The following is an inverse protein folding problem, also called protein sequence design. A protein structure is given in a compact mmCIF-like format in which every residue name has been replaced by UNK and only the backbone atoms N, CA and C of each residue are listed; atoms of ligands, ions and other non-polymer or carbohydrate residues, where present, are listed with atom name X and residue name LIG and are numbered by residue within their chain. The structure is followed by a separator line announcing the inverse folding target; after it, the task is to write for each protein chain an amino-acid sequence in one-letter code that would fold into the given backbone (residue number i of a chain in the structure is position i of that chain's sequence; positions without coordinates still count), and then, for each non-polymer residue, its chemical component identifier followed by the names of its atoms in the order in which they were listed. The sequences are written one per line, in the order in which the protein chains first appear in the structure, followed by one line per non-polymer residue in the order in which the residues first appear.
data_IF_062722903178
#
_entry.id   IF_062722903178
#
_cell.length_a   1.000
_cell.length_b   1.000
_cell.length_c   1.000
_cell.angle_alpha   90.00
_cell.angle_beta   90.00
_cell.angle_gamma   90.00
#
_symmetry.space_group_name_H-M   'P 1'
#
loop_
_entity.id
_entity.type
_entity.pdbx_description
1 polymer ?
#
# COMPACT_ATOMS: atom_id res chain seq x y z
N UNK A 1 0.84 10.35 16.54
CA UNK A 1 1.17 10.86 15.19
C UNK A 1 1.18 10.21 14.22
N UNK A 2 -0.19 10.65 13.17
CA UNK A 2 -0.01 9.55 12.34
C UNK A 2 0.52 10.29 11.20
N UNK A 3 0.84 10.27 10.12
CA UNK A 3 1.57 10.57 8.54
C UNK A 3 0.75 9.67 7.53
N UNK A 4 0.18 10.25 6.86
CA UNK A 4 -0.28 9.42 5.41
C UNK A 4 0.06 10.39 4.35
N UNK A 5 0.34 9.36 3.80
CA UNK A 5 1.46 10.04 2.60
C UNK A 5 0.63 9.30 1.25
N UNK A 6 -0.30 9.89 0.58
CA UNK A 6 -0.87 9.28 -0.90
C UNK A 6 0.30 9.57 -1.71
N UNK A 7 -0.15 8.75 -2.84
CA UNK A 7 0.58 8.65 -4.33
C UNK A 7 1.89 8.80 -3.84
N UNK A 8 2.12 7.88 -3.06
CA UNK A 8 4.03 7.60 -2.71
C UNK A 8 4.43 7.60 -3.84
N UNK A 9 4.02 6.81 -4.84
CA UNK A 9 5.66 6.56 -5.94
C UNK A 9 5.60 7.97 -6.83
N UNK A 10 4.41 9.04 -6.85
CA UNK A 10 5.48 10.44 -6.93
C UNK A 10 7.03 11.09 -6.05
N UNK A 11 6.41 10.90 -4.40
CA UNK A 11 8.13 11.55 -3.78
C UNK A 11 8.86 10.48 -4.35
N UNK A 12 8.51 9.15 -5.05
CA UNK A 12 9.36 8.13 -4.94
C UNK A 12 10.59 8.39 -5.83
N UNK A 13 10.21 9.21 -7.10
CA UNK A 13 10.33 9.46 -8.65
C UNK A 13 11.28 10.50 -8.04
N UNK A 14 11.65 11.26 -7.26
CA UNK A 14 12.92 12.15 -7.12
C UNK A 14 13.71 11.46 -6.04
N UNK A 15 15.30 11.22 -6.84
CA UNK A 15 15.67 10.87 -5.45
C UNK A 15 15.83 11.72 -3.84
N UNK A 16 16.11 12.48 -3.62
CA UNK A 16 15.93 13.59 -2.38
C UNK A 16 14.90 13.49 -1.80
N UNK A 17 13.80 13.26 -2.23
CA UNK A 17 12.22 12.81 -1.82
C UNK A 17 12.33 11.39 -1.05
N UNK A 18 12.60 10.70 -2.37
CA UNK A 18 12.65 9.61 -2.17
C UNK A 18 13.65 9.19 -0.51
N UNK A 19 14.86 9.79 -0.50
CA UNK A 19 16.11 9.84 0.54
C UNK A 19 15.38 10.50 1.68
N UNK A 20 14.44 11.48 1.59
CA UNK A 20 13.54 11.83 2.79
C UNK A 20 12.13 10.70 3.42
N UNK A 21 12.02 10.52 2.80
CA UNK A 21 10.98 8.94 2.83
C UNK A 21 11.68 8.34 3.83
N UNK A 22 12.48 7.55 2.90
CA UNK A 22 13.39 6.45 3.37
C UNK A 22 13.67 6.85 4.82
N UNK A 23 13.98 7.98 5.25
CA UNK A 23 15.50 8.43 6.27
C UNK A 23 14.08 8.45 7.43
N UNK A 24 12.69 9.26 7.07
CA UNK A 24 11.76 9.11 7.83
C UNK A 24 10.73 8.13 8.49
N UNK A 25 10.70 7.19 7.55
CA UNK A 25 10.79 5.56 7.68
C UNK A 25 11.16 4.82 8.95
N UNK A 26 12.85 5.08 8.59
CA UNK A 26 13.76 4.50 9.88
C UNK A 26 13.65 5.06 11.04
N UNK A 27 13.19 6.53 11.31
CA UNK A 27 12.96 7.15 12.44
C UNK A 27 11.76 7.24 12.95
N UNK A 28 10.93 6.88 12.42
CA UNK A 28 9.29 7.16 12.81
C UNK A 28 8.92 6.47 13.92
N UNK A 29 9.42 5.69 14.78
CA UNK A 29 9.33 4.80 15.74
C UNK A 29 9.69 5.81 16.84
N UNK A 30 11.45 7.00 16.79
CA UNK A 30 11.69 7.12 17.73
C UNK A 30 10.62 8.52 18.11
N UNK A 31 9.91 8.76 17.21
CA UNK A 31 9.39 10.17 17.47
C UNK A 31 7.88 9.54 17.71
N UNK A 32 7.87 8.38 17.69
CA UNK A 32 6.30 7.94 17.84
C UNK A 32 5.33 8.13 17.23
N UNK A 33 5.61 8.50 15.80
CA UNK A 33 4.99 8.86 13.98
C UNK A 33 4.76 7.54 13.55
N UNK A 34 3.47 7.19 13.29
CA UNK A 34 2.85 6.15 12.15
C UNK A 34 2.88 6.84 10.89
N UNK A 35 3.44 6.27 10.09
CA UNK A 35 3.72 6.44 8.37
C UNK A 35 3.20 5.01 7.83
N UNK A 36 1.80 5.82 6.51
CA UNK A 36 1.48 5.32 6.30
C UNK A 36 1.24 5.98 4.84
N UNK A 37 2.37 4.85 4.01
CA UNK A 37 1.90 4.88 2.55
C UNK A 37 0.99 4.49 1.37
N UNK A 38 0.68 4.66 0.88
CA UNK A 38 -0.36 4.58 0.02
C UNK A 38 -0.13 4.92 -1.57
N UNK A 39 0.40 4.16 -2.45
CA UNK A 39 0.23 3.90 -3.56
C UNK A 39 -0.47 3.01 -4.68
N UNK A 40 -1.13 3.63 -5.93
CA UNK A 40 -1.62 2.45 -6.78
C UNK A 40 -0.53 2.21 -7.53
N UNK A 41 0.77 2.70 -8.08
CA UNK A 41 1.60 2.32 -9.22
C UNK A 41 2.72 2.01 -8.28
N UNK A 42 2.50 0.61 -8.77
CA UNK A 42 3.99 -0.26 -8.00
C UNK A 42 5.21 -0.15 -8.56
N UNK A 43 4.95 -0.12 -9.89
CA UNK A 43 6.25 -0.49 -10.41
C UNK A 43 7.08 0.88 -10.68
N UNK A 44 6.57 1.73 -10.55
CA UNK A 44 7.02 3.43 -10.36
C UNK A 44 7.94 3.61 -8.99
N UNK A 45 6.60 3.05 -7.70
CA UNK A 45 7.46 3.43 -6.33
C UNK A 45 8.46 1.94 -6.31
N UNK A 46 8.50 1.04 -6.63
CA UNK A 46 10.06 -0.17 -6.77
C UNK A 46 10.85 0.31 -7.47
N UNK A 47 10.99 1.56 -8.54
CA UNK A 47 11.72 1.93 -9.47
C UNK A 47 13.18 2.71 -8.92
N UNK A 48 12.72 3.03 -7.78
CA UNK A 48 13.20 3.96 -6.32
C UNK A 48 14.29 2.81 -5.87
N UNK A 49 15.68 3.12 -5.83
CA UNK A 49 16.96 2.57 -5.13
C UNK A 49 15.92 2.66 -3.20
N UNK A 50 15.64 3.50 -3.33
CA UNK A 50 15.08 3.76 -1.36
C UNK A 50 14.04 2.58 -0.73
N UNK A 51 12.71 2.10 -2.09
CA UNK A 51 11.90 1.50 -1.77
C UNK A 51 12.15 0.54 -0.99
N UNK A 52 12.66 -0.41 -0.70
CA UNK A 52 12.88 -1.69 -0.10
C UNK A 52 12.59 -1.49 1.49
N UNK A 53 13.17 -0.38 2.32
CA UNK A 53 13.72 -0.26 3.73
C UNK A 53 11.82 0.38 4.09
N UNK A 54 10.86 0.86 2.92
CA UNK A 54 9.82 1.50 3.35
C UNK A 54 8.77 0.60 3.55
N UNK A 55 9.18 -1.04 2.49
CA UNK A 55 8.22 -1.70 2.41
C UNK A 55 8.62 -2.63 3.64
N UNK A 56 10.19 -2.85 4.45
CA UNK A 56 10.54 -3.91 5.02
C UNK A 56 10.27 -3.27 6.59
N UNK A 57 10.08 -1.79 6.15
CA UNK A 57 9.81 -1.48 7.86
C UNK A 57 8.45 -1.31 8.03
N UNK A 58 7.64 -1.76 7.47
CA UNK A 58 6.01 -1.60 6.90
C UNK A 58 5.77 -2.84 7.93
N UNK A 59 4.78 -3.06 9.04
CA UNK A 59 4.59 -4.16 10.01
C UNK A 59 3.38 -4.95 9.50
N UNK A 60 2.58 -3.80 8.91
CA UNK A 60 1.08 -3.88 8.59
C UNK A 60 1.03 -3.02 6.79
N UNK A 61 0.51 -4.33 6.02
CA UNK A 61 0.46 -3.70 4.55
C UNK A 61 -0.71 -4.47 4.25
N UNK A 62 -1.20 -3.73 2.87
CA UNK A 62 -2.46 -4.26 2.33
C UNK A 62 -2.74 -4.00 0.63
N UNK A 63 -2.49 -5.11 0.14
CA UNK A 63 -2.76 -5.25 -1.54
C UNK A 63 -3.96 -5.31 -1.84
N UNK A 64 -4.69 -4.69 -2.13
CA UNK A 64 -5.24 -4.29 -2.94
C UNK A 64 -5.44 -5.18 -4.38
N UNK A 65 -7.04 -5.56 -4.85
CA UNK A 65 -6.49 -5.83 -6.34
C UNK A 65 -5.51 -5.24 -7.37
N UNK A 66 -4.98 -5.94 -8.12
CA UNK A 66 -4.14 -6.17 -9.36
C UNK A 66 -4.29 -6.11 -10.54
N UNK A 67 -3.21 -5.35 -11.29
CA UNK A 67 -3.25 -5.59 -12.83
C UNK A 67 -2.21 -6.75 -12.96
N UNK A 68 -2.08 -7.28 -14.11
CA UNK A 68 -1.75 -8.61 -14.61
C UNK A 68 -0.09 -8.19 -15.11
N UNK A 69 0.33 -6.67 -14.90
CA UNK A 69 1.24 -5.92 -15.34
C UNK A 69 2.10 -5.79 -14.08
N UNK A 70 1.35 -5.78 -13.22
CA UNK A 70 2.21 -5.77 -11.67
C UNK A 70 2.58 -6.81 -10.98
N UNK A 71 1.32 -7.53 -11.16
CA UNK A 71 1.66 -8.90 -9.99
C UNK A 71 2.90 -9.76 -10.27
N UNK A 72 3.58 -9.59 -10.74
CA UNK A 72 5.14 -11.14 -10.95
C UNK A 72 5.88 -9.91 -10.70
N UNK A 73 6.10 -8.60 -9.99
CA UNK A 73 6.70 -7.93 -9.45
C UNK A 73 6.09 -7.37 -8.05
N UNK A 74 4.67 -7.60 -7.54
CA UNK A 74 4.41 -8.20 -6.29
C UNK A 74 4.69 -9.42 -6.05
N UNK A 75 4.58 -10.20 -6.67
CA UNK A 75 4.96 -11.67 -5.98
C UNK A 75 6.45 -11.85 -5.49
N UNK A 76 7.44 -11.12 -5.96
CA UNK A 76 8.31 -11.19 -5.92
C UNK A 76 8.85 -10.68 -4.69
N UNK A 77 8.65 -9.42 -4.26
CA UNK A 77 8.72 -8.22 -3.43
C UNK A 77 8.02 -9.19 -1.60
N UNK A 78 6.33 -9.25 -2.31
CA UNK A 78 5.82 -9.59 -0.57
C UNK A 78 5.92 -11.19 -0.45
N UNK A 79 6.47 -12.07 -1.29
CA UNK A 79 6.69 -13.34 -1.63
C UNK A 79 5.57 -14.25 -1.31
N UNK A 80 4.26 -13.58 -1.81
CA UNK A 80 2.99 -14.14 -2.02
C UNK A 80 3.12 -15.17 -2.96
N UNK A 81 1.98 -16.42 -2.33
CA UNK A 81 1.86 -17.97 -3.23
C UNK A 81 1.40 -17.36 -4.78
N UNK A 82 1.64 -18.77 -5.63
CA UNK A 82 0.38 -18.47 -6.82
C UNK A 82 -1.18 -18.65 -6.65
N UNK A 83 -1.47 -19.21 -5.56
CA UNK A 83 -2.96 -19.02 -5.28
C UNK A 83 -3.22 -17.14 -5.25
N UNK A 84 -2.44 -16.84 -4.16
CA UNK A 84 -2.84 -15.18 -3.15
C UNK A 84 -2.71 -14.18 -4.45
N UNK A 85 -1.89 -14.31 -5.03
CA UNK A 85 -1.27 -13.73 -6.76
C UNK A 85 -2.79 -13.96 -7.73
N UNK A 86 -3.33 -15.47 -7.75
CA UNK A 86 -4.53 -15.44 -8.67
C UNK A 86 -5.48 -14.77 -7.40
N UNK A 87 -5.88 -14.54 -6.30
CA UNK A 87 -6.85 -14.41 -5.68
C UNK A 87 -6.90 -12.22 -5.97
N UNK A 88 -5.67 -12.20 -6.29
CA UNK A 88 -5.49 -10.57 -6.01
C UNK A 88 -5.52 -9.95 -7.28
N UNK A 89 -5.21 -10.77 -8.66
CA UNK A 89 -5.77 -10.37 -10.02
C UNK A 89 -7.20 -10.65 -9.83
N UNK A 90 -8.09 -11.64 -9.39
CA UNK A 90 -9.82 -11.88 -9.48
C UNK A 90 -10.42 -10.96 -8.31
N UNK A 91 -9.79 -10.09 -7.25
CA UNK A 91 -10.36 -9.83 -6.09
C UNK A 91 -11.29 -8.50 -6.55
N UNK A 92 -12.55 -8.40 -6.12
CA UNK A 92 -13.20 -7.24 -6.56
C UNK A 92 -12.89 -5.69 -6.10
N UNK A 93 -13.31 -4.80 -6.04
CA UNK A 93 -13.17 -3.75 -5.55
C UNK A 93 -13.39 -3.45 -4.22
N UNK A 94 -11.85 -3.38 -3.22
CA UNK A 94 -11.85 -3.30 -1.87
C UNK A 94 -11.80 -4.72 -1.74
N UNK A 95 -11.36 -5.76 -1.84
CA UNK A 95 -10.70 -6.98 -1.74
C UNK A 95 -9.38 -7.24 -1.99
N UNK A 96 -8.44 -7.56 -1.28
CA UNK A 96 -7.19 -7.97 -1.03
C UNK A 96 -6.76 -8.23 -0.06
N UNK A 97 -5.32 -8.78 0.57
CA UNK A 97 -4.53 -9.07 0.84
C UNK A 97 -3.68 -7.94 1.87
N UNK A 98 -4.61 -8.62 3.21
CA UNK A 98 -3.69 -7.91 4.62
C UNK A 98 -3.04 -8.64 5.21
N UNK A 99 -2.06 -8.46 5.13
CA UNK A 99 -0.35 -8.90 5.82
C UNK A 99 -0.22 -7.57 7.73
N UNK A 100 -0.21 -9.10 8.30
CA UNK A 100 0.39 -8.12 9.85
C UNK A 100 1.22 -8.84 10.00
N UNK A 101 2.75 -8.83 10.17
CA UNK A 101 4.23 -9.21 10.04
C UNK A 101 3.87 -10.43 9.30
N UNK A 102 4.55 -11.80 9.49
CA UNK A 102 4.23 -12.72 8.77
C UNK A 102 3.12 -13.38 8.30
N UNK A 103 1.81 -12.84 9.07
CA UNK A 103 0.75 -13.74 8.98
C UNK A 103 -0.21 -12.43 7.56
N UNK A 104 -0.99 -13.31 6.92
CA UNK A 104 -1.71 -12.72 5.93
C UNK A 104 -3.04 -13.17 5.78
N UNK A 105 -4.16 -12.68 5.61
CA UNK A 105 -5.58 -13.17 5.02
C UNK A 105 -5.82 -12.27 4.01
N UNK A 106 -7.28 -13.00 3.24
CA UNK A 106 -7.63 -11.82 2.77
C UNK A 106 -8.27 -11.35 3.35
N UNK A 107 -9.36 -10.18 3.16
CA UNK A 107 -10.13 -9.18 3.32
C UNK A 107 -11.14 -8.37 2.29
N UNK A 108 -12.20 -8.27 3.23
CA UNK A 108 -13.01 -6.82 1.96
C UNK A 108 -13.24 -5.90 3.22
N UNK A 109 -12.73 -4.87 2.35
CA UNK A 109 -13.05 -3.45 2.89
C UNK A 109 -14.52 -3.21 2.77
N UNK A 110 -15.53 -3.14 3.95
CA UNK A 110 -16.75 -2.65 3.95
C UNK A 110 -16.76 -1.34 4.48
N UNK A 111 -17.25 0.36 4.13
CA UNK A 111 -17.38 1.11 4.20
C UNK A 111 -18.87 0.71 5.16
N UNK A 112 -18.79 1.57 6.43
CA UNK A 112 -20.38 1.99 6.69
C UNK A 112 -21.16 2.64 6.31
N UNK A 113 -22.22 2.71 6.46
CA UNK A 113 -23.44 3.60 6.24
C UNK A 113 -23.07 5.16 5.83
N UNK A 114 -22.68 5.50 7.42
CA UNK A 114 -22.05 7.29 7.17
C UNK A 114 -20.64 7.16 6.86
N UNK A 115 -19.39 6.36 6.59
CA UNK A 115 -18.68 6.56 5.62
C UNK A 115 -18.81 6.65 4.35
N UNK A 116 -19.36 5.81 3.61
CA UNK A 116 -20.20 5.72 2.75
C UNK A 116 -20.94 7.10 1.90
N UNK A 117 -21.33 7.60 3.05
CA UNK A 117 -21.98 8.91 2.71
C UNK A 117 -20.74 10.20 2.59
N UNK A 118 -19.80 9.79 3.27
CA UNK A 118 -18.39 10.97 3.33
C UNK A 118 -18.03 10.86 2.16
N UNK A 119 -17.19 9.51 1.97
CA UNK A 119 -16.04 9.43 1.23
C UNK A 119 -17.02 8.92 -0.13
N UNK A 120 -18.23 8.85 -0.54
CA UNK A 120 -18.57 9.13 -1.87
C UNK A 120 -18.21 10.05 -2.79
N UNK A 121 -17.74 9.81 -3.90
CA UNK A 121 -17.51 10.48 -5.33
C UNK A 121 -18.43 10.77 -6.06
N UNK A 122 -19.75 9.66 -5.77
CA UNK A 122 -20.84 9.67 -6.73
C UNK A 122 -21.55 10.83 -6.52
N UNK A 123 -21.75 12.01 -7.45
CA UNK A 123 -22.68 13.53 -7.24
C UNK A 123 -24.11 12.91 -7.06
N UNK A 124 -24.65 11.84 -7.52
CA UNK A 124 -26.03 11.61 -7.07
C UNK A 124 -26.34 11.06 -5.57
N UNK A 125 -25.25 10.87 -4.90
CA UNK A 125 -24.99 10.10 -3.65
C UNK A 125 -24.90 11.12 -2.16
N UNK A 126 -24.71 12.17 -3.09
CA UNK A 126 -24.62 14.05 -2.16
C UNK A 126 -25.94 14.45 -1.53
#
# INVERSE_FOLDING_TARGET
RILVIDEAWNIMQHDDSAKFLFWLVKRARKYNLWVTTITQDVEDFIGSSFWKPIVTNSSIQLLLKQSPASIDALQNIFKITDQEKYILLNSAVWQGLFFAWAEHVWIQVIASYFEEQTVTTDPNRK
#
